data_IF_971640136814
#
_entry.id   IF_971640136814
#
_cell.length_a   1.000
_cell.length_b   1.000
_cell.length_c   1.000
_cell.angle_alpha   90.00
_cell.angle_beta   90.00
_cell.angle_gamma   90.00
#
_symmetry.space_group_name_H-M   'P 1'
#
loop_
_entity.id
_entity.type
_entity.pdbx_description
1 polymer ?
#
# COMPACT_ATOMS: atom_id res chain seq x y z
N UNK A 1 9.54 15.06 2.96
CA UNK A 1 8.87 13.94 3.63
C UNK A 1 7.82 13.38 3.00
N UNK A 2 8.25 12.38 2.43
CA UNK A 2 7.09 11.64 1.89
C UNK A 2 5.70 11.41 2.23
N UNK A 3 4.72 11.17 1.68
CA UNK A 3 3.04 10.37 2.22
C UNK A 3 2.61 9.23 1.07
N UNK A 4 1.88 9.09 1.85
CA UNK A 4 1.53 7.33 0.66
C UNK A 4 -0.35 7.77 1.14
N UNK A 5 -1.04 7.72 0.18
CA UNK A 5 -2.15 7.77 0.02
C UNK A 5 -2.43 6.44 -0.42
N UNK A 6 -3.67 5.83 0.30
CA UNK A 6 -3.98 4.36 0.59
C UNK A 6 -5.54 4.62 0.18
N UNK A 7 -6.06 3.63 -0.97
CA UNK A 7 -7.76 4.22 -1.29
C UNK A 7 -7.95 2.29 -1.42
N UNK A 8 -9.07 1.66 -1.39
CA UNK A 8 -9.60 0.49 -0.97
C UNK A 8 -11.13 0.66 -1.44
N UNK A 9 -11.03 0.25 -2.86
CA UNK A 9 -12.85 -0.16 -3.17
C UNK A 9 -13.17 -1.53 -3.43
N UNK A 10 -14.53 -1.36 -3.44
CA UNK A 10 -15.99 -2.90 -3.93
C UNK A 10 -15.75 -2.58 -5.81
N UNK A 11 -15.71 -3.70 -5.95
CA UNK A 11 -16.00 -3.46 -7.55
C UNK A 11 -16.95 -4.43 -7.99
N UNK A 12 -17.47 -4.52 -8.41
CA UNK A 12 -19.16 -6.04 -8.62
C UNK A 12 -18.06 -6.78 -9.41
N UNK A 13 -18.30 -7.74 -9.75
CA UNK A 13 -17.22 -8.98 -10.50
C UNK A 13 -17.39 -8.61 -11.53
N UNK A 14 -18.85 -8.44 -12.57
CA UNK A 14 -19.42 -7.84 -13.99
C UNK A 14 -18.24 -6.88 -14.41
N UNK A 15 -17.87 -5.97 -13.29
CA UNK A 15 -17.33 -4.26 -13.74
C UNK A 15 -15.48 -4.46 -13.34
N UNK A 16 -15.30 -5.50 -12.99
CA UNK A 16 -14.00 -5.57 -12.53
C UNK A 16 -12.93 -5.04 -13.57
N UNK A 17 -12.93 -6.15 -14.46
CA UNK A 17 -11.58 -5.71 -15.25
C UNK A 17 -11.72 -4.43 -15.82
N UNK A 18 -13.07 -4.07 -16.46
CA UNK A 18 -13.21 -2.33 -16.52
C UNK A 18 -12.32 -1.47 -15.81
N UNK A 19 -13.10 -1.71 -14.50
CA UNK A 19 -12.48 -0.69 -13.21
C UNK A 19 -10.95 -0.60 -13.39
N UNK A 20 -10.42 -2.09 -13.35
CA UNK A 20 -9.02 -2.06 -13.97
C UNK A 20 -8.34 -1.38 -14.82
N UNK A 21 -8.80 -1.03 -15.93
CA UNK A 21 -8.42 -0.64 -16.75
C UNK A 21 -8.30 0.56 -16.83
N UNK A 22 -9.87 1.14 -15.75
CA UNK A 22 -9.97 2.16 -15.86
C UNK A 22 -9.40 3.30 -14.72
N UNK A 23 -8.65 2.18 -13.93
CA UNK A 23 -7.83 2.49 -13.13
C UNK A 23 -6.12 3.10 -13.28
N UNK A 24 -5.95 2.02 -14.42
CA UNK A 24 -4.58 2.20 -14.71
C UNK A 24 -4.81 3.45 -15.97
N UNK A 25 -5.81 4.14 -16.23
CA UNK A 25 -5.72 5.55 -16.97
C UNK A 25 -5.60 6.51 -15.62
N UNK A 26 -6.42 6.34 -14.59
CA UNK A 26 -6.23 7.32 -14.07
C UNK A 26 -4.80 7.19 -13.28
N UNK A 27 -4.04 6.24 -12.83
CA UNK A 27 -3.00 6.14 -12.36
C UNK A 27 -1.75 7.47 -13.41
N UNK A 28 -2.09 7.35 -14.67
CA UNK A 28 -0.98 8.12 -15.53
C UNK A 28 -1.53 9.26 -15.41
N UNK A 29 -2.71 9.87 -14.94
CA UNK A 29 -3.11 11.09 -14.68
C UNK A 29 -2.56 11.80 -13.19
N UNK A 30 -2.38 10.93 -12.42
CA UNK A 30 -2.07 11.04 -10.60
C UNK A 30 -0.38 11.07 -11.16
N UNK A 31 0.78 10.83 -11.73
CA UNK A 31 1.51 10.47 -12.30
C UNK A 31 2.11 11.62 -13.17
N UNK A 32 1.48 12.35 -13.42
CA UNK A 32 1.53 13.15 -14.65
C UNK A 32 0.89 14.62 -13.58
N UNK A 33 0.74 14.77 -12.54
CA UNK A 33 0.25 15.64 -11.88
C UNK A 33 0.85 15.81 -10.23
N UNK A 34 1.66 14.97 -10.33
CA UNK A 34 2.31 14.83 -9.16
C UNK A 34 2.76 13.42 -7.79
N UNK A 35 2.00 12.58 -7.99
CA UNK A 35 2.52 11.30 -8.13
C UNK A 35 3.52 10.78 -8.19
N UNK A 36 4.61 10.49 -7.31
CA UNK A 36 5.71 9.87 -7.70
C UNK A 36 5.99 8.46 -8.13
N UNK A 37 4.73 7.92 -7.46
CA UNK A 37 4.87 6.21 -7.73
C UNK A 37 3.12 5.94 -7.32
N UNK A 38 2.54 5.49 -8.67
CA UNK A 38 1.28 4.47 -8.15
C UNK A 38 1.46 3.45 -8.13
N UNK A 39 0.71 2.36 -7.44
CA UNK A 39 0.84 0.77 -7.68
C UNK A 39 -0.86 0.51 -7.44
N UNK A 40 -1.12 -0.51 -8.33
CA UNK A 40 -2.87 -1.02 -8.39
C UNK A 40 -2.34 -2.65 -7.68
N UNK A 41 -3.48 -2.74 -6.69
CA UNK A 41 -3.09 -4.24 -6.45
C UNK A 41 -4.32 -4.94 -6.13
N UNK A 42 -4.95 -5.90 -6.20
CA UNK A 42 -5.70 -7.01 -5.83
C UNK A 42 -5.42 -7.81 -4.77
N UNK A 43 -7.02 -7.55 -3.78
CA UNK A 43 -6.38 -7.96 -2.65
C UNK A 43 -7.13 -9.59 -2.40
N UNK A 44 -5.75 -10.64 -1.75
CA UNK A 44 -5.77 -11.85 -2.04
C UNK A 44 -6.15 -12.63 -1.04
N UNK A 45 -5.92 -12.01 0.08
CA UNK A 45 -5.88 -12.92 1.37
C UNK A 45 -6.98 -11.91 2.55
N UNK A 46 -7.97 -12.51 3.58
CA UNK A 46 -7.84 -12.00 4.35
C UNK A 46 -9.57 -11.38 4.37
N UNK A 47 -10.66 -10.67 5.17
CA UNK A 47 -11.98 -10.17 4.95
C UNK A 47 -12.30 -9.22 3.71
N UNK A 48 -10.69 -8.78 2.96
CA UNK A 48 -10.76 -7.67 2.09
C UNK A 48 -11.08 -8.56 0.68
N UNK A 49 -10.81 -10.03 0.55
CA UNK A 49 -10.19 -10.23 -0.76
C UNK A 49 -11.47 -9.80 -1.94
N UNK A 50 -10.38 -9.47 -3.19
CA UNK A 50 -11.09 -9.15 -4.16
C UNK A 50 -11.40 -7.69 -4.20
N UNK A 51 -11.19 -7.17 -3.14
CA UNK A 51 -11.37 -5.87 -3.51
C UNK A 51 -9.81 -4.88 -3.92
N UNK A 52 -10.11 -4.01 -4.55
CA UNK A 52 -8.64 -3.32 -5.01
C UNK A 52 -8.12 -2.28 -4.04
N UNK A 53 -6.73 -2.17 -4.35
CA UNK A 53 -6.13 -1.23 -3.40
C UNK A 53 -5.44 -0.38 -4.73
N UNK A 54 -5.43 1.32 -3.88
CA UNK A 54 -4.60 2.03 -4.84
C UNK A 54 -3.39 2.81 -4.07
N UNK A 55 -2.38 2.72 -4.06
CA UNK A 55 -1.48 3.07 -3.63
C UNK A 55 -0.80 4.45 -4.11
N UNK A 56 -0.91 5.59 -3.84
CA UNK A 56 0.01 6.70 -4.43
C UNK A 56 0.91 7.65 -3.21
N UNK A 57 2.19 7.44 -3.85
CA UNK A 57 3.30 8.40 -3.25
C UNK A 57 3.41 9.81 -4.10
N UNK A 58 3.65 10.61 -2.46
CA UNK A 58 3.73 11.94 -2.73
C UNK A 58 5.05 12.54 -2.16
N UNK A 59 5.68 13.61 -2.37
CA UNK A 59 6.69 14.50 -2.00
C UNK A 59 5.83 15.34 -0.91
N UNK A 60 5.01 15.39 -1.70
CA UNK A 60 4.25 16.73 -0.38
C UNK A 60 2.95 16.96 -0.73
N UNK A 61 2.10 17.60 0.14
CA UNK A 61 0.86 17.26 0.38
C UNK A 61 0.12 18.24 -0.80
N UNK A 62 0.91 19.08 -1.36
CA UNK A 62 0.47 20.10 -2.73
C UNK A 62 0.72 18.78 -4.07
N UNK A 63 1.64 18.24 -3.99
CA UNK A 63 1.39 17.36 -5.12
C UNK A 63 0.24 16.62 -4.92
N UNK A 64 0.24 15.67 -3.71
CA UNK A 64 -1.37 15.19 -3.53
C UNK A 64 -2.39 15.65 -3.93
N UNK A 65 -2.86 17.26 -3.78
CA UNK A 65 -3.60 18.28 -3.92
C UNK A 65 -3.80 18.26 -5.25
N UNK A 66 -2.82 18.77 -5.75
CA UNK A 66 -2.86 18.41 -8.11
C UNK A 66 -2.94 17.12 -8.37
N UNK A 67 -2.59 15.84 -7.60
CA UNK A 67 -3.05 14.56 -8.07
C UNK A 67 -4.77 14.32 -8.38
N UNK A 68 -4.52 14.85 -6.64
CA UNK A 68 -6.33 14.75 -6.90
C UNK A 68 -7.24 15.35 -8.03
N UNK A 69 -7.30 16.80 -7.79
CA UNK A 69 -7.56 17.35 -8.66
C UNK A 69 -7.35 17.24 -9.94
N UNK A 70 -6.46 16.89 -11.03
CA UNK A 70 -6.15 15.85 -11.94
C UNK A 70 -7.37 14.70 -12.10
N UNK A 71 -7.33 13.84 -10.95
CA UNK A 71 -7.97 12.58 -11.81
C UNK A 71 -9.45 12.50 -11.32
N UNK A 72 -9.69 13.48 -10.03
CA UNK A 72 -11.56 13.96 -9.72
C UNK A 72 -12.16 15.27 -11.30
N UNK A 73 -11.17 15.70 -11.41
CA UNK A 73 -11.74 16.43 -13.46
C UNK A 73 -11.62 15.40 -14.54
N UNK A 74 -10.92 13.95 -14.43
CA UNK A 74 -11.05 13.13 -15.16
C UNK A 74 -12.54 12.26 -15.57
N UNK A 75 -12.61 12.18 -16.88
CA UNK A 75 -14.15 11.89 -17.08
C UNK A 75 -14.30 10.45 -16.89
N UNK A 76 -13.45 9.56 -17.13
CA UNK A 76 -12.93 8.25 -16.79
C UNK A 76 -13.39 8.02 -15.47
N UNK A 77 -12.75 8.65 -14.11
CA UNK A 77 -12.93 8.66 -12.34
C UNK A 77 -14.03 8.99 -12.89
N UNK A 78 -14.91 10.43 -13.62
CA UNK A 78 -16.15 10.31 -12.64
C UNK A 78 -17.66 9.38 -13.39
N UNK A 79 -17.24 8.95 -14.82
CA UNK A 79 -17.86 7.77 -14.88
C UNK A 79 -18.18 6.50 -14.23
N UNK A 80 -16.36 6.19 -13.65
CA UNK A 80 -16.44 5.05 -12.64
C UNK A 80 -16.70 5.34 -11.89
N UNK A 81 -16.85 6.34 -10.84
CA UNK A 81 -17.52 6.54 -9.84
C UNK A 81 -19.05 6.69 -9.62
N UNK A 82 -19.87 6.94 -11.29
CA UNK A 82 -21.15 7.30 -11.19
C UNK A 82 -21.58 5.88 -11.95
N UNK A 83 -21.08 4.68 -11.63
CA UNK A 83 -21.24 3.52 -12.20
C UNK A 83 -22.48 3.07 -11.55
N UNK A 84 -21.92 3.41 -10.05
CA UNK A 84 -22.92 1.92 -9.35
C UNK A 84 -22.19 1.21 -8.78
N UNK A 85 -20.97 0.66 -10.01
CA UNK A 85 -20.50 -0.50 -9.38
C UNK A 85 -19.11 -0.51 -8.80
N UNK A 86 -18.52 0.59 -8.93
CA UNK A 86 -17.41 0.68 -8.10
C UNK A 86 -17.35 1.91 -6.73
N UNK A 87 -17.20 1.55 -5.12
CA UNK A 87 -17.78 2.05 -4.23
C UNK A 87 -16.35 2.17 -3.49
N UNK A 88 -15.53 3.43 -3.16
CA UNK A 88 -14.56 3.37 -2.12
C UNK A 88 -14.82 3.32 -0.54
N UNK A 89 -14.73 1.80 -0.14
CA UNK A 89 -15.03 1.67 1.34
C UNK A 89 -13.86 2.14 1.97
N UNK A 90 -12.54 2.55 1.78
CA UNK A 90 -11.66 3.14 2.49
C UNK A 90 -11.04 4.18 2.01
N UNK A 91 -10.13 5.25 2.47
CA UNK A 91 -9.86 6.22 1.80
C UNK A 91 -8.85 6.77 3.65
N UNK A 92 -7.61 7.01 2.98
CA UNK A 92 -6.11 7.29 4.13
C UNK A 92 -4.90 7.76 3.92
N UNK A 93 -4.22 8.89 4.30
CA UNK A 93 -3.16 8.79 3.83
C UNK A 93 -2.03 8.86 5.07
N UNK A 94 -0.73 8.52 4.94
CA UNK A 94 0.10 8.06 5.87
C UNK A 94 1.19 9.12 5.94
N UNK A 95 1.82 9.01 6.90
CA UNK A 95 3.14 10.08 6.87
C UNK A 95 4.14 8.82 7.16
N UNK A 96 5.16 8.73 5.93
CA UNK A 96 5.89 7.78 5.51
C UNK A 96 7.49 8.26 6.44
N UNK A 97 7.65 7.27 7.29
CA UNK A 97 8.79 7.22 8.15
C UNK A 97 9.94 7.03 7.44
N UNK A 98 9.99 5.39 6.82
CA UNK A 98 11.04 4.50 6.30
C UNK A 98 10.81 3.80 5.23
N UNK A 99 11.24 4.37 4.05
CA UNK A 99 11.80 3.20 2.64
C UNK A 99 13.29 2.79 2.65
N UNK A 100 12.86 1.31 1.93
CA UNK A 100 13.55 0.27 2.28
C UNK A 100 13.68 -0.11 0.47
N UNK A 101 14.87 0.16 -0.30
CA UNK A 101 15.13 -0.44 -1.39
C UNK A 101 14.55 0.68 -2.49
N UNK A 102 14.81 0.19 -3.63
CA UNK A 102 13.94 1.29 -4.59
C UNK A 102 12.64 1.12 -5.01
N UNK A 103 11.66 2.33 -4.29
CA UNK A 103 10.04 1.99 -4.52
C UNK A 103 9.83 2.40 -5.91
N UNK A 104 11.04 2.70 -7.16
CA UNK A 104 10.69 3.09 -8.49
C UNK A 104 11.05 1.56 -9.43
N UNK A 105 11.86 1.13 -8.57
CA UNK A 105 12.32 -0.31 -9.42
C UNK A 105 10.80 -0.97 -9.55
N UNK A 106 10.22 -1.17 -10.59
CA UNK A 106 8.82 -1.89 -10.58
C UNK A 106 8.69 -3.10 -11.54
N UNK A 107 10.41 -3.70 -11.98
CA UNK A 107 10.46 -4.69 -13.09
C UNK A 107 10.28 -5.86 -11.98
N UNK A 108 9.20 -7.13 -12.64
CA UNK A 108 9.01 -7.97 -12.11
C UNK A 108 7.96 -8.38 -10.28
N UNK A 109 7.49 -7.12 -9.92
CA UNK A 109 7.19 -7.02 -8.48
C UNK A 109 5.82 -7.65 -9.26
N UNK A 110 5.20 -8.87 -8.16
CA UNK A 110 4.02 -9.25 -8.50
C UNK A 110 2.72 -9.62 -7.14
N UNK A 111 3.55 -9.34 -6.03
CA UNK A 111 2.81 -9.60 -4.77
C UNK A 111 3.37 -8.56 -4.02
N UNK A 112 2.71 -7.76 -2.97
CA UNK A 112 2.69 -7.44 -1.66
C UNK A 112 2.44 -7.60 -0.35
N UNK A 113 2.76 -7.79 0.75
CA UNK A 113 2.37 -7.76 2.14
C UNK A 113 1.77 -6.25 2.46
N UNK A 114 0.89 -6.49 2.81
CA UNK A 114 0.47 -5.24 4.20
C UNK A 114 0.14 -5.36 5.23
N UNK A 115 0.97 -4.91 6.56
CA UNK A 115 0.56 -5.45 7.68
C UNK A 115 -0.05 -3.89 8.38
N UNK A 116 -1.03 -3.95 9.06
CA UNK A 116 -2.05 -2.95 9.88
C UNK A 116 -1.92 -3.53 11.18
N UNK A 117 -0.98 -2.22 12.08
CA UNK A 117 -0.75 -2.78 13.67
C UNK A 117 -0.88 -1.15 13.99
N UNK A 118 -0.99 -1.41 15.57
CA UNK A 118 -1.18 -0.34 16.43
C UNK A 118 0.24 -0.54 17.26
N UNK A 119 0.72 0.95 17.90
CA UNK A 119 1.61 0.74 18.86
C UNK A 119 1.65 2.73 18.74
N UNK A 120 1.90 2.97 20.55
CA UNK A 120 1.94 4.80 20.85
C UNK A 120 2.83 5.28 20.04
N UNK A 121 3.82 4.99 19.66
CA UNK A 121 5.15 5.78 18.91
C UNK A 121 5.63 5.34 17.70
N UNK A 122 6.43 5.64 16.85
CA UNK A 122 6.65 4.65 15.20
C UNK A 122 8.08 3.94 15.80
N UNK A 123 7.95 2.76 16.18
CA UNK A 123 8.67 2.10 16.36
C UNK A 123 9.84 1.36 15.23
N UNK A 124 10.69 2.98 14.99
CA UNK A 124 12.16 2.94 13.86
C UNK A 124 12.51 1.58 14.14
N UNK A 125 13.65 1.62 15.48
CA UNK A 125 14.16 0.73 15.45
C UNK A 125 13.90 -0.82 15.11
N UNK A 126 12.73 -1.18 15.41
CA UNK A 126 12.34 -2.63 15.65
C UNK A 126 11.70 -2.86 14.38
N UNK A 127 11.39 -2.09 13.35
CA UNK A 127 10.92 -1.84 11.83
C UNK A 127 12.12 -2.01 11.12
N UNK A 128 12.60 -1.29 11.55
CA UNK A 128 14.11 -1.40 10.41
C UNK A 128 14.67 -3.03 10.74
N UNK A 129 15.13 -3.46 12.12
CA UNK A 129 16.06 -4.62 11.67
C UNK A 129 14.68 -5.97 10.87
N UNK A 130 13.31 -5.68 11.10
CA UNK A 130 13.01 -6.18 10.39
C UNK A 130 12.46 -6.64 8.76
N UNK A 131 12.88 -5.37 8.60
CA UNK A 131 12.69 -4.60 7.33
C UNK A 131 13.72 -5.22 6.46
N UNK A 132 15.29 -5.17 7.01
CA UNK A 132 16.21 -5.29 6.62
C UNK A 132 16.46 -7.08 6.44
N UNK A 133 15.80 -7.98 7.65
CA UNK A 133 15.87 -9.25 7.23
C UNK A 133 15.10 -9.49 6.02
N UNK A 134 13.61 -9.14 5.63
CA UNK A 134 12.87 -9.15 4.54
C UNK A 134 13.56 -8.76 2.91
N UNK A 135 14.04 -7.55 3.48
CA UNK A 135 15.05 -7.26 2.05
C UNK A 135 15.65 -8.38 1.60
N UNK A 136 16.46 -8.93 2.64
CA UNK A 136 17.44 -9.58 2.37
C UNK A 136 17.53 -11.06 2.17
N UNK A 137 15.87 -11.38 2.08
CA UNK A 137 15.46 -12.93 2.15
C UNK A 137 14.53 -12.68 1.06
N UNK A 138 14.32 -11.64 0.32
CA UNK A 138 13.15 -12.06 -0.89
C UNK A 138 12.24 -11.05 -0.97
N UNK A 139 12.30 -9.76 -0.31
CA UNK A 139 11.08 -8.44 -0.28
C UNK A 139 12.52 -7.71 -0.94
N UNK A 140 11.85 -7.00 -2.27
CA UNK A 140 12.54 -5.76 -3.49
C UNK A 140 12.40 -4.33 -2.53
N UNK A 141 11.22 -4.29 -2.11
CA UNK A 141 11.09 -2.95 -1.11
C UNK A 141 10.29 -2.60 0.17
N UNK A 142 10.75 -2.08 1.20
CA UNK A 142 9.54 -2.21 2.50
C UNK A 142 9.40 -0.70 2.42
N UNK A 143 7.99 0.06 2.81
CA UNK A 143 7.16 1.20 3.49
C UNK A 143 7.12 0.72 4.85
N UNK A 144 7.61 2.23 5.48
CA UNK A 144 6.52 2.35 6.86
C UNK A 144 5.88 3.66 7.22
N UNK A 145 4.85 3.52 7.60
CA UNK A 145 4.37 4.81 7.66
C UNK A 145 3.12 4.89 9.25
N UNK A 146 3.33 6.18 9.47
CA UNK A 146 1.70 6.33 10.83
C UNK A 146 0.70 7.15 9.74
N UNK A 147 -0.45 6.35 10.39
CA UNK A 147 -1.94 7.28 9.96
C UNK A 147 -1.82 8.34 10.30
N UNK A 148 -2.44 9.89 8.78
CA UNK A 148 -2.08 10.71 9.15
C UNK A 148 -3.57 11.65 9.14
N UNK A 149 -4.43 11.28 7.77
CA UNK A 149 -5.69 11.55 7.27
C UNK A 149 -6.29 10.23 7.54
N UNK A 150 -7.51 10.74 7.45
CA UNK A 150 -8.78 9.76 7.29
C UNK A 150 -8.66 8.06 8.02
N UNK A 151 -9.22 7.38 7.52
CA UNK A 151 -9.68 6.28 8.80
C UNK A 151 -8.36 5.84 9.58
N UNK A 152 -7.20 5.73 9.56
CA UNK A 152 -6.17 5.80 9.71
C UNK A 152 -5.42 6.97 11.22
N UNK A 153 -6.13 7.73 10.99
CA UNK A 153 -5.73 8.93 11.65
C UNK A 153 -5.82 9.31 13.54
N UNK A 154 -5.95 7.98 13.99
CA UNK A 154 -6.04 7.95 15.07
C UNK A 154 -4.89 7.86 15.87
N UNK A 155 -3.55 8.44 15.65
CA UNK A 155 -2.81 8.69 16.35
C UNK A 155 -1.67 7.05 16.80
N UNK A 156 -2.14 6.36 16.65
CA UNK A 156 -2.00 4.96 16.49
C UNK A 156 -1.75 3.97 15.19
N UNK A 157 -2.25 3.87 14.38
CA UNK A 157 -2.12 3.10 13.17
C UNK A 157 -0.86 2.89 12.22
N UNK A 158 -0.20 2.45 12.38
CA UNK A 158 0.77 2.04 12.17
C UNK A 158 0.62 0.73 10.94
N UNK A 159 1.40 1.78 9.66
CA UNK A 159 1.31 0.16 8.20
C UNK A 159 3.03 -0.05 7.80
N UNK A 160 3.06 -1.29 7.57
CA UNK A 160 3.82 -1.88 6.77
C UNK A 160 3.59 -2.32 5.76
N UNK A 161 4.00 -1.74 4.32
CA UNK A 161 3.95 -2.78 2.95
C UNK A 161 5.13 -3.23 2.60
N UNK A 162 5.70 -4.04 1.93
CA UNK A 162 6.93 -4.94 1.63
C UNK A 162 6.20 -5.35 0.39
N UNK A 163 7.13 -5.60 -1.05
CA UNK A 163 6.71 -6.05 -2.23
C UNK A 163 8.06 -6.89 -2.46
N UNK A 164 7.37 -8.38 -3.47
CA UNK A 164 8.20 -9.34 -3.67
C UNK A 164 7.89 -9.83 -5.52
N UNK A 165 8.92 -10.54 -5.48
CA UNK A 165 8.17 -11.26 -7.09
C UNK A 165 7.61 -12.29 -7.16
N UNK A 166 7.66 -12.96 -6.29
CA UNK A 166 6.39 -14.09 -5.73
C UNK A 166 6.28 -14.58 -4.63
N UNK A 167 5.20 -15.34 -4.12
CA UNK A 167 4.85 -16.18 -3.01
C UNK A 167 5.85 -16.70 -1.96
N UNK A 168 6.60 -17.32 -3.04
CA UNK A 168 7.64 -18.27 -2.52
C UNK A 168 8.74 -17.02 -1.71
N UNK A 169 9.06 -16.26 -2.63
CA UNK A 169 9.86 -14.67 -1.86
C UNK A 169 9.41 -14.21 -0.72
N UNK A 170 7.78 -14.21 -0.65
CA UNK A 170 6.76 -13.74 0.71
C UNK A 170 7.34 -14.47 1.76
N UNK A 171 7.27 -15.84 1.44
CA UNK A 171 7.36 -16.94 2.48
C UNK A 171 8.89 -17.13 3.47
N UNK A 172 9.83 -16.97 2.14
CA UNK A 172 11.09 -16.80 2.43
C UNK A 172 11.92 -15.76 3.39
N UNK A 173 11.23 -14.29 3.03
CA UNK A 173 11.28 -13.54 3.93
C UNK A 173 11.13 -13.62 5.06
N UNK A 174 9.62 -13.96 4.99
CA UNK A 174 8.46 -14.17 6.60
C UNK A 174 9.54 -15.52 7.83
N UNK A 175 9.77 -16.25 6.72
CA UNK A 175 10.19 -17.71 7.61
C UNK A 175 12.17 -17.03 7.94
N UNK A 176 12.60 -16.12 7.39
CA UNK A 176 13.62 -16.12 7.78
C UNK A 176 13.61 -14.89 9.04
N UNK A 177 12.40 -14.11 8.48
CA UNK A 177 12.35 -13.11 10.12
C UNK A 177 11.43 -13.72 11.30
N UNK A 178 11.09 -15.09 11.19
CA UNK A 178 10.82 -15.71 12.26
C UNK A 178 12.10 -16.66 12.73
N UNK A 179 12.55 -17.14 11.82
CA UNK A 179 14.08 -17.23 12.80
C UNK A 179 15.24 -16.89 13.43
N UNK A 180 15.06 -15.35 12.79
CA UNK A 180 15.98 -14.15 13.37
C UNK A 180 15.06 -13.62 14.56
N UNK A 181 14.29 -13.90 15.44
CA UNK A 181 13.57 -13.54 15.92
C UNK A 181 12.75 -11.85 16.04
N UNK A 182 13.39 -10.92 14.50
CA UNK A 182 13.02 -9.98 14.34
C UNK A 182 11.27 -9.66 14.58
N UNK A 183 10.77 -10.78 13.99
CA UNK A 183 9.22 -10.63 13.91
C UNK A 183 8.75 -11.10 15.44
N UNK A 184 9.23 -11.58 16.49
CA UNK A 184 9.05 -11.38 18.09
C UNK A 184 9.16 -10.33 18.29
N UNK A 185 10.37 -9.51 18.15
CA UNK A 185 10.95 -8.06 18.98
C UNK A 185 9.76 -7.38 18.51
N UNK A 186 9.22 -7.13 16.77
CA UNK A 186 8.35 -6.41 16.60
C UNK A 186 6.78 -6.43 17.05
N UNK A 187 6.59 -7.70 17.82
CA UNK A 187 4.96 -7.89 18.28
C UNK A 187 5.18 -7.71 19.49
N UNK A 188 6.49 -7.63 19.93
CA UNK A 188 6.06 -6.68 21.48
C UNK A 188 5.79 -5.40 21.45
N UNK A 189 6.24 -4.61 20.65
CA UNK A 189 6.34 -3.05 20.75
C UNK A 189 5.42 -3.03 19.34
N UNK A 190 4.73 -3.53 18.88
CA UNK A 190 3.46 -3.51 17.64
C UNK A 190 2.41 -4.52 18.06
N UNK A 191 1.15 -4.18 18.21
CA UNK A 191 0.29 -4.74 18.19
C UNK A 191 -0.48 -4.92 16.73
N UNK A 192 -0.20 -6.10 16.20
CA UNK A 192 -0.06 -6.73 14.34
C UNK A 192 -1.43 -6.90 14.55
N UNK A 193 -2.60 -5.90 14.08
CA UNK A 193 -4.10 -6.47 13.73
C UNK A 193 -4.17 -7.52 12.75
N UNK A 194 -3.49 -6.59 11.55
CA UNK A 194 -3.81 -7.84 10.09
C UNK A 194 -2.30 -7.74 9.41
N UNK A 195 -2.30 -8.89 8.68
CA UNK A 195 -1.68 -9.24 7.33
C UNK A 195 -1.78 -9.64 6.79
N UNK A 196 -1.96 -9.42 5.07
CA UNK A 196 -2.50 -9.09 3.96
C UNK A 196 -1.94 -9.25 3.09
N UNK A 197 -2.10 -10.21 1.89
CA UNK A 197 -1.60 -10.67 0.82
C UNK A 197 -1.91 -9.49 -0.53
N UNK A 198 -1.33 -9.36 -1.28
CA UNK A 198 -1.93 -8.69 -2.40
C UNK A 198 -1.09 -8.87 -3.89
N UNK A 199 -2.15 -8.64 -4.81
CA UNK A 199 -1.73 -9.38 -6.20
C UNK A 199 -1.53 -8.11 -7.07
N UNK A 200 -0.09 -7.64 -7.22
CA UNK A 200 0.36 -6.07 -8.48
C UNK A 200 -0.55 -6.30 -9.59
N UNK A 201 -1.26 -5.44 -10.04
CA UNK A 201 -1.85 -5.25 -11.21
C UNK A 201 -0.98 -3.77 -12.07
N UNK A 202 0.26 -4.03 -12.15
CA UNK A 202 0.91 -2.60 -12.82
C UNK A 202 1.32 -3.50 -13.68
#
# INVERSE_FOLDING_TARGET
MTYLAITQAKVTPDYRDQAIENIKRIKNAALLNGAKLVRLALMQSGSNVGKLMFFQFFESLDDAERAYDAFTEDAIYRETMKSGKFEITRRGMLRVHMEFGDLSAAENLKYATLTIGTSDDPQLGAITKFANVLTANGAVTAVYGSGFVGDMADGKTHVFGATYPSLSAVQSAYDAAAKAGVADELYKVVSVQRRQVLRLLD
#
